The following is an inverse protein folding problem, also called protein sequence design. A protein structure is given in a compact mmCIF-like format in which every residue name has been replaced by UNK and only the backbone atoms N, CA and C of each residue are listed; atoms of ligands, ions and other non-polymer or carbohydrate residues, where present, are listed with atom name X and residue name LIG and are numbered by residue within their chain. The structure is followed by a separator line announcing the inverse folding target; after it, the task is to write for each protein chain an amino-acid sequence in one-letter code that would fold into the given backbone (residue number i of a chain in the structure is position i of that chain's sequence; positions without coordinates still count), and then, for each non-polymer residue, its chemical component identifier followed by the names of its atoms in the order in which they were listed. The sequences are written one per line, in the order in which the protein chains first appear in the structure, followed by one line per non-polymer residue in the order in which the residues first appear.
data_IF_545144223869
#
_entry.id   IF_545144223869
#
_cell.length_a   1.000
_cell.length_b   1.000
_cell.length_c   1.000
_cell.angle_alpha   90.00
_cell.angle_beta   90.00
_cell.angle_gamma   90.00
#
_symmetry.space_group_name_H-M   'P 1'
#
loop_
_entity.id
_entity.type
_entity.pdbx_description
1 polymer ?
#
# COMPACT_ATOMS: atom_id res chain seq x y z
N UNK A 1 -3.12 38.66 33.17
CA UNK A 1 -1.59 38.25 32.88
C UNK A 1 -2.12 38.47 31.45
N UNK A 2 -1.91 39.02 30.38
CA UNK A 2 -1.90 39.34 28.96
C UNK A 2 -2.30 38.37 28.68
N UNK A 3 -3.73 38.13 27.92
CA UNK A 3 -4.44 36.80 27.30
C UNK A 3 -3.46 36.34 26.13
N UNK A 4 -2.51 36.52 25.21
CA UNK A 4 -1.72 35.93 24.92
C UNK A 4 -0.41 35.24 25.42
N UNK A 5 -0.36 35.67 26.58
CA UNK A 5 1.10 34.99 27.15
C UNK A 5 0.42 33.68 27.46
N UNK A 6 -0.71 33.47 27.70
CA UNK A 6 -1.50 32.15 28.77
C UNK A 6 -1.83 31.44 27.24
N UNK A 7 -1.90 31.80 25.61
CA UNK A 7 -2.24 31.06 24.82
C UNK A 7 -0.31 30.37 24.04
N UNK A 8 0.54 31.14 24.46
CA UNK A 8 1.97 30.75 23.79
C UNK A 8 2.08 29.22 25.27
N UNK A 9 1.96 29.39 26.42
CA UNK A 9 2.24 28.30 27.41
C UNK A 9 1.40 27.78 26.93
N UNK A 10 0.07 26.94 26.94
CA UNK A 10 -0.87 26.75 26.39
C UNK A 10 -0.15 25.64 25.40
N UNK A 11 0.10 26.40 24.44
CA UNK A 11 0.83 25.75 23.07
C UNK A 11 2.00 24.37 23.53
N UNK A 12 3.06 25.29 24.40
CA UNK A 12 4.35 25.18 24.05
C UNK A 12 3.78 24.01 25.30
N UNK A 13 3.36 23.62 26.63
CA UNK A 13 2.69 22.37 27.41
C UNK A 13 2.27 21.43 26.76
N UNK A 14 1.60 21.62 25.48
CA UNK A 14 0.92 20.60 24.61
C UNK A 14 1.41 20.07 23.87
N UNK A 15 2.64 20.71 23.10
CA UNK A 15 3.78 20.23 22.60
C UNK A 15 4.80 19.14 23.54
N UNK A 16 5.08 19.12 24.62
CA UNK A 16 6.07 18.77 25.27
C UNK A 16 5.47 17.78 25.69
N UNK A 17 4.18 17.46 26.18
CA UNK A 17 3.45 16.64 26.76
C UNK A 17 2.52 15.68 25.70
N UNK A 18 2.34 16.08 24.67
CA UNK A 18 1.87 15.01 22.72
C UNK A 18 3.33 14.26 23.19
N UNK A 19 3.13 12.90 23.24
CA UNK A 19 4.23 11.56 23.24
C UNK A 19 4.58 11.08 24.49
N UNK A 20 4.41 11.90 25.75
CA UNK A 20 4.70 11.12 27.04
C UNK A 20 4.06 11.04 27.68
N UNK A 21 2.74 10.98 27.56
CA UNK A 21 1.70 10.06 28.48
C UNK A 21 1.20 8.73 27.49
N UNK A 22 2.29 7.36 28.29
CA UNK A 22 1.81 6.38 28.37
C UNK A 22 0.90 6.13 29.37
N UNK A 23 -0.33 5.47 28.98
CA UNK A 23 -0.73 5.10 30.19
C UNK A 23 -0.58 3.30 30.88
N UNK A 24 -0.79 3.84 32.14
CA UNK A 24 0.00 2.56 32.94
C UNK A 24 -1.19 1.09 32.87
N UNK A 25 -0.99 0.36 32.23
CA UNK A 25 -1.45 -0.79 32.43
C UNK A 25 -1.27 -1.54 33.94
N UNK A 26 -2.66 -1.42 33.99
CA UNK A 26 -2.88 -1.99 35.53
C UNK A 26 -3.09 -4.04 35.02
N UNK A 27 -1.99 -4.57 35.43
CA UNK A 27 -1.63 -5.78 35.82
C UNK A 27 -2.03 -5.73 37.14
N UNK A 28 -3.56 -6.51 37.06
CA UNK A 28 -4.44 -7.15 38.27
C UNK A 28 -3.63 -8.51 38.76
N UNK A 29 -2.78 -8.68 39.86
CA UNK A 29 -2.48 -10.07 40.66
C UNK A 29 -3.71 -10.71 41.38
N UNK A 30 -4.57 -11.44 41.24
CA UNK A 30 -5.30 -12.03 41.90
C UNK A 30 -6.38 -12.67 41.20
N UNK A 31 -5.99 -13.81 40.94
CA UNK A 31 -6.82 -14.95 41.02
C UNK A 31 -5.59 -16.26 40.31
N UNK A 32 -5.17 -17.21 41.05
CA UNK A 32 -5.52 -18.73 40.93
C UNK A 32 -4.08 -18.63 42.40
N UNK A 33 -4.42 -19.48 42.91
CA UNK A 33 -3.44 -20.78 43.99
C UNK A 33 -4.03 -21.95 42.97
N UNK A 34 -3.02 -22.73 42.96
CA UNK A 34 -2.46 -24.28 43.21
C UNK A 34 -1.20 -24.81 42.17
N UNK A 35 -0.39 -25.01 43.27
CA UNK A 35 0.04 -26.59 42.64
C UNK A 35 1.35 -26.72 41.60
N UNK A 36 2.01 -25.85 42.32
CA UNK A 36 3.55 -27.06 42.11
C UNK A 36 3.91 -28.15 41.29
N UNK A 37 4.97 -28.26 40.41
CA UNK A 37 6.00 -29.53 40.31
C UNK A 37 7.33 -28.60 38.87
N UNK A 38 8.39 -29.95 39.45
CA UNK A 38 9.34 -29.12 39.50
C UNK A 38 10.57 -29.56 38.04
N UNK A 39 11.13 -28.56 37.57
CA UNK A 39 12.10 -29.36 36.46
C UNK A 39 13.04 -28.15 35.86
N UNK A 40 14.25 -28.24 35.65
CA UNK A 40 15.32 -27.09 35.42
C UNK A 40 15.34 -27.53 34.18
N UNK A 41 14.64 -26.45 33.36
CA UNK A 41 14.86 -26.83 31.82
C UNK A 41 16.25 -25.74 30.93
N UNK A 42 16.90 -25.32 31.15
CA UNK A 42 18.10 -24.43 30.87
C UNK A 42 18.10 -25.08 29.05
N UNK A 43 17.15 -24.63 28.29
CA UNK A 43 17.55 -24.99 26.86
C UNK A 43 16.77 -23.49 26.08
N UNK A 44 18.75 -22.79 25.44
CA UNK A 44 18.77 -22.38 24.19
C UNK A 44 17.15 -21.29 23.70
N UNK A 45 17.00 -20.12 23.78
CA UNK A 45 16.14 -19.48 22.79
C UNK A 45 17.04 -19.88 21.24
N UNK A 46 17.00 -20.54 20.83
CA UNK A 46 17.22 -20.33 19.31
C UNK A 46 16.51 -19.24 18.89
N UNK A 47 16.84 -18.34 18.98
CA UNK A 47 16.64 -17.36 18.03
C UNK A 47 16.91 -17.51 16.49
N UNK A 48 15.72 -18.52 15.72
CA UNK A 48 15.35 -18.58 14.39
C UNK A 48 15.33 -17.12 13.60
N UNK A 49 16.91 -16.95 13.52
CA UNK A 49 16.86 -15.41 12.67
C UNK A 49 16.06 -16.41 11.39
N UNK A 50 14.52 -15.88 11.13
CA UNK A 50 14.00 -15.99 10.05
C UNK A 50 15.08 -15.53 8.87
N UNK A 51 15.50 -16.59 8.26
CA UNK A 51 16.37 -15.77 6.77
C UNK A 51 15.44 -15.54 6.23
N UNK A 52 15.04 -14.14 5.89
CA UNK A 52 13.59 -13.50 5.02
C UNK A 52 14.53 -13.54 3.73
N UNK A 53 14.12 -14.53 2.73
CA UNK A 53 14.61 -14.04 1.46
C UNK A 53 14.58 -12.81 1.00
N UNK A 54 15.27 -12.43 0.23
CA UNK A 54 15.69 -11.27 0.12
C UNK A 54 14.67 -10.82 -1.18
N UNK A 55 14.28 -10.14 -1.27
CA UNK A 55 12.67 -9.40 -1.96
C UNK A 55 13.14 -9.16 -3.56
N UNK A 56 12.50 -10.05 -4.04
CA UNK A 56 12.90 -9.88 -5.72
C UNK A 56 11.97 -8.47 -6.79
N UNK A 57 12.43 -8.78 -7.36
CA UNK A 57 11.83 -7.64 -8.92
C UNK A 57 10.25 -8.69 -8.99
N UNK A 58 10.75 -9.49 -8.82
CA UNK A 58 9.26 -10.53 -8.93
C UNK A 58 8.24 -10.41 -8.08
N UNK A 59 8.64 -10.50 -6.88
CA UNK A 59 7.82 -10.33 -5.62
C UNK A 59 7.02 -8.61 -5.41
N UNK A 60 8.24 -7.97 -6.03
CA UNK A 60 7.01 -6.32 -6.04
C UNK A 60 6.61 -6.26 -7.28
N UNK A 61 6.41 -7.05 -8.47
CA UNK A 61 5.70 -7.37 -9.52
C UNK A 61 4.04 -8.10 -9.08
N UNK A 62 4.58 -9.28 -8.32
CA UNK A 62 3.30 -9.76 -7.96
C UNK A 62 2.51 -9.27 -6.92
N UNK A 63 3.27 -8.31 -5.90
CA UNK A 63 2.18 -7.47 -5.01
C UNK A 63 1.93 -6.12 -6.16
N UNK A 64 2.16 -5.76 -7.08
CA UNK A 64 1.31 -4.47 -7.81
C UNK A 64 0.59 -5.33 -8.59
N UNK A 65 0.54 -6.75 -8.94
CA UNK A 65 -0.61 -7.58 -9.61
C UNK A 65 -1.81 -7.59 -8.91
N UNK A 66 -1.19 -8.15 -7.27
CA UNK A 66 -2.31 -7.93 -6.19
C UNK A 66 -3.09 -7.14 -5.81
N UNK A 67 -2.47 -6.04 -6.19
CA UNK A 67 -3.17 -4.74 -5.35
C UNK A 67 -4.13 -4.03 -6.80
N UNK A 68 -3.66 -4.25 -8.41
CA UNK A 68 -4.64 -4.32 -9.37
C UNK A 68 -5.55 -4.84 -9.59
N UNK A 69 -5.72 -6.30 -9.06
CA UNK A 69 -6.80 -7.35 -8.86
C UNK A 69 -8.07 -6.45 -8.00
N UNK A 70 -6.91 -6.56 -6.20
CA UNK A 70 -7.85 -6.04 -5.51
C UNK A 70 -8.25 -4.33 -5.65
N UNK A 71 -7.82 -3.99 -6.24
CA UNK A 71 -8.59 -2.52 -7.06
C UNK A 71 -10.12 -2.68 -7.73
N UNK A 72 -9.75 -3.60 -8.87
CA UNK A 72 -10.92 -3.57 -9.48
C UNK A 72 -12.07 -4.36 -8.58
N UNK A 73 -11.56 -5.36 -7.51
CA UNK A 73 -12.60 -6.20 -6.76
C UNK A 73 -13.70 -7.00 -8.02
N UNK A 74 -14.44 -7.66 -7.28
CA UNK A 74 -15.13 -9.15 -7.69
C UNK A 74 -16.06 -8.90 -8.68
N UNK A 75 -16.76 -7.67 -8.91
CA UNK A 75 -17.67 -7.36 -9.73
C UNK A 75 -17.06 -6.93 -11.01
N UNK A 76 -15.24 -6.25 -11.09
CA UNK A 76 -15.01 -6.17 -12.24
C UNK A 76 -13.78 -6.86 -12.73
N UNK A 77 -13.30 -7.68 -12.09
CA UNK A 77 -12.12 -8.48 -12.46
C UNK A 77 -12.97 -10.03 -12.79
N UNK A 78 -14.14 -10.39 -12.52
CA UNK A 78 -15.02 -11.25 -13.11
C UNK A 78 -15.54 -11.00 -14.90
N UNK A 79 -15.14 -9.80 -15.38
CA UNK A 79 -15.41 -9.69 -16.46
C UNK A 79 -13.59 -9.44 -17.55
N UNK A 80 -13.04 -8.68 -16.57
CA UNK A 80 -12.06 -8.21 -17.14
C UNK A 80 -10.35 -8.84 -16.66
N UNK A 81 -10.54 -9.80 -15.80
CA UNK A 81 -9.44 -10.28 -15.40
C UNK A 81 -8.52 -10.67 -16.49
N UNK A 82 -8.84 -11.59 -17.23
CA UNK A 82 -8.02 -12.23 -18.53
C UNK A 82 -7.49 -10.60 -19.06
N UNK A 83 -8.08 -10.00 -19.60
CA UNK A 83 -7.46 -8.89 -20.57
C UNK A 83 -6.44 -8.11 -19.45
N UNK A 84 -6.65 -8.21 -18.34
CA UNK A 84 -5.84 -6.90 -17.51
C UNK A 84 -4.23 -8.01 -17.04
N UNK A 85 -4.51 -9.46 -17.25
CA UNK A 85 -3.21 -10.09 -17.28
C UNK A 85 -2.55 -9.94 -18.17
N UNK A 86 -3.58 -10.38 -19.52
CA UNK A 86 -2.81 -10.51 -20.80
C UNK A 86 -1.99 -9.05 -21.41
N UNK A 87 -2.64 -7.92 -21.17
CA UNK A 87 -2.34 -7.20 -21.90
C UNK A 87 -1.66 -5.85 -20.63
N UNK A 88 -2.05 -5.57 -19.71
CA UNK A 88 -1.60 -4.87 -18.29
C UNK A 88 -0.50 -4.92 -17.33
N UNK A 89 -0.51 -6.40 -17.04
CA UNK A 89 0.57 -6.82 -16.00
C UNK A 89 1.62 -7.17 -17.15
N UNK A 90 2.12 -6.90 -17.93
CA UNK A 90 3.31 -6.70 -18.97
C UNK A 90 4.10 -5.88 -18.51
N UNK A 91 3.07 -4.32 -18.60
CA UNK A 91 3.36 -3.29 -19.22
C UNK A 91 4.00 -2.87 -17.74
N UNK A 92 3.05 -3.30 -16.54
CA UNK A 92 3.58 -2.45 -15.28
C UNK A 92 4.43 -3.67 -14.58
N UNK A 93 4.55 -4.63 -15.16
CA UNK A 93 6.45 -5.82 -15.02
C UNK A 93 7.81 -4.72 -15.16
N UNK A 94 7.45 -4.16 -16.70
CA UNK A 94 8.31 -3.66 -17.46
C UNK A 94 8.66 -2.21 -16.79
N UNK A 95 7.22 -1.34 -16.75
CA UNK A 95 8.15 -0.27 -15.84
C UNK A 95 8.53 -0.15 -14.62
N UNK A 96 7.83 -1.22 -13.39
CA UNK A 96 9.05 -1.23 -12.31
C UNK A 96 10.19 -1.82 -12.70
N UNK A 97 10.85 -2.87 -13.71
CA UNK A 97 11.91 -3.34 -13.78
C UNK A 97 12.51 -1.96 -13.85
N UNK A 98 12.12 -1.11 -14.92
CA UNK A 98 12.84 0.76 -15.22
C UNK A 98 13.56 1.06 -13.86
N UNK A 99 12.87 1.05 -12.60
CA UNK A 99 12.86 2.10 -11.54
C UNK A 99 13.66 0.99 -10.87
N UNK A 100 13.54 -0.01 -10.77
CA UNK A 100 14.08 -1.02 -9.81
C UNK A 100 15.53 -1.31 -10.33
N UNK A 101 16.59 -1.24 -9.54
CA UNK A 101 18.55 -1.88 -9.99
C UNK A 101 17.99 -3.29 -9.28
N UNK A 102 18.36 -3.97 -10.07
CA UNK A 102 18.60 -5.72 -9.70
C UNK A 102 19.42 -5.87 -8.52
N UNK A 103 20.25 -5.24 -8.10
CA UNK A 103 21.27 -4.78 -6.54
C UNK A 103 20.86 -4.38 -5.74
N UNK A 104 19.40 -3.51 -5.50
CA UNK A 104 19.10 -3.08 -4.84
C UNK A 104 17.51 -3.54 -4.43
N UNK A 105 16.58 -3.93 -4.87
CA UNK A 105 15.14 -4.34 -4.83
C UNK A 105 14.85 -4.54 -3.12
N UNK A 106 15.69 -4.66 -2.41
CA UNK A 106 14.75 -4.95 -0.85
C UNK A 106 14.89 -3.66 -0.49
N UNK A 107 15.04 -2.18 -1.30
CA UNK A 107 15.10 -0.83 -1.07
C UNK A 107 13.52 -0.49 -1.56
N UNK A 108 12.79 -1.23 -2.27
CA UNK A 108 11.48 -0.68 -2.56
C UNK A 108 10.48 -1.35 -2.42
N UNK A 109 9.42 -0.29 -2.10
CA UNK A 109 7.91 -1.36 -1.88
C UNK A 109 6.74 -0.65 -2.71
N UNK A 110 5.81 -1.65 -2.13
CA UNK A 110 4.42 -1.35 -3.11
C UNK A 110 3.43 -0.94 -2.26
N UNK A 111 2.88 0.35 -2.02
CA UNK A 111 1.90 0.46 -0.98
C UNK A 111 0.61 -0.47 -1.40
N UNK A 112 -0.17 -0.37 -0.39
CA UNK A 112 -1.05 -1.95 -0.30
C UNK A 112 -2.43 -1.51 -0.15
N UNK A 113 -2.59 -0.15 -0.63
CA UNK A 113 -4.17 0.61 0.17
C UNK A 113 -4.59 1.20 -1.29
N UNK A 114 -5.25 0.08 -2.52
CA UNK A 114 -6.37 1.00 -3.79
C UNK A 114 -7.49 1.90 -3.00
N UNK A 115 -7.71 3.01 -3.81
CA UNK A 115 -8.75 3.86 -3.48
C UNK A 115 -9.90 3.19 -4.08
N UNK A 116 -10.74 2.75 -3.05
CA UNK A 116 -12.12 2.34 -3.12
C UNK A 116 -13.16 3.33 -3.96
N UNK A 117 -14.64 2.90 -4.50
CA UNK A 117 -15.33 4.17 -4.95
C UNK A 117 -14.71 4.49 -6.24
N UNK A 118 -14.51 5.63 -6.19
CA UNK A 118 -14.37 6.26 -7.66
C UNK A 118 -12.77 6.63 -7.87
N UNK A 119 -11.99 6.57 -6.29
CA UNK A 119 -10.38 6.93 -6.89
C UNK A 119 -9.91 6.28 -7.58
N UNK A 120 -8.78 6.80 -8.00
CA UNK A 120 -8.25 6.30 -9.55
C UNK A 120 -6.85 5.80 -8.77
N UNK A 121 -6.35 5.75 -7.83
CA UNK A 121 -5.35 5.01 -6.95
C UNK A 121 -5.16 3.84 -7.13
N UNK A 122 -4.52 3.05 -7.10
CA UNK A 122 -3.86 1.48 -7.27
C UNK A 122 -3.18 0.96 -6.50
N UNK A 123 -1.60 1.46 -6.56
CA UNK A 123 -0.79 1.90 -6.03
C UNK A 123 0.19 2.57 -5.83
N UNK A 124 1.10 2.53 -5.27
CA UNK A 124 2.49 3.88 -5.61
C UNK A 124 3.91 2.58 -5.30
N UNK A 125 4.99 2.94 -6.44
CA UNK A 125 6.20 2.46 -6.35
C UNK A 125 6.85 3.35 -5.15
N UNK A 126 7.74 2.92 -4.19
CA UNK A 126 8.03 4.02 -3.13
C UNK A 126 9.53 3.25 -3.05
N UNK A 127 10.63 4.50 -1.95
CA UNK A 127 11.73 3.93 -1.75
C UNK A 127 11.45 3.79 -0.01
N UNK A 128 11.58 2.61 0.29
CA UNK A 128 11.36 1.81 1.66
C UNK A 128 11.93 2.60 2.75
N UNK A 129 13.12 3.35 2.44
CA UNK A 129 14.06 3.75 3.56
C UNK A 129 13.76 5.37 3.36
N UNK A 130 13.49 5.88 2.39
CA UNK A 130 13.07 7.25 2.56
C UNK A 130 11.57 7.86 2.09
N UNK A 131 10.93 6.85 2.27
CA UNK A 131 9.45 6.89 1.60
C UNK A 131 8.94 7.78 0.91
N UNK A 132 10.38 8.10 -0.20
CA UNK A 132 9.98 8.76 -1.38
C UNK A 132 9.18 8.06 -2.40
N UNK A 133 8.12 8.52 -2.96
CA UNK A 133 7.48 7.66 -3.99
C UNK A 133 8.03 8.31 -5.52
N UNK A 134 8.60 6.79 -6.03
CA UNK A 134 8.66 7.48 -7.62
C UNK A 134 8.19 7.50 -8.49
N UNK A 135 6.63 6.19 -8.76
CA UNK A 135 5.69 6.08 -9.13
C UNK A 135 4.45 5.81 -8.79
N UNK A 136 3.36 6.40 -9.50
CA UNK A 136 1.87 6.44 -8.90
C UNK A 136 0.81 5.38 -9.91
N UNK A 137 0.41 4.34 -9.68
CA UNK A 137 -0.12 3.76 -10.65
C UNK A 137 -1.64 4.06 -10.71
N UNK A 138 -2.13 4.06 -11.72
CA UNK A 138 -4.06 4.42 -11.27
C UNK A 138 -4.34 3.58 -12.60
N UNK A 139 -5.67 3.76 -12.29
CA UNK A 139 -7.27 3.68 -13.31
C UNK A 139 -8.16 4.48 -13.73
N UNK A 140 -8.68 5.03 -14.13
CA UNK A 140 -9.77 5.43 -14.80
C UNK A 140 -10.75 4.62 -15.23
N UNK A 141 -11.99 5.39 -15.51
CA UNK A 141 -13.02 4.97 -16.15
C UNK A 141 -13.23 6.29 -17.12
N UNK A 142 -13.43 6.00 -17.81
CA UNK A 142 -13.76 6.99 -19.29
C UNK A 142 -14.59 6.26 -20.23
N UNK A 143 -15.74 7.27 -20.40
CA UNK A 143 -16.80 6.96 -21.33
C UNK A 143 -16.65 7.59 -22.76
N UNK A 144 -16.47 7.07 -23.37
CA UNK A 144 -16.07 7.11 -24.85
C UNK A 144 -17.20 7.05 -25.70
N UNK A 145 -18.11 8.67 -26.57
CA UNK A 145 -18.66 8.35 -27.08
C UNK A 145 -19.12 7.35 -28.30
N UNK A 146 -20.47 7.06 -28.38
CA UNK A 146 -20.53 5.59 -29.12
C UNK A 146 -20.12 4.32 -29.29
N UNK A 147 -18.80 4.20 -28.12
CA UNK A 147 -17.83 2.68 -27.88
C UNK A 147 -18.34 2.38 -26.71
N UNK A 148 -18.87 3.19 -25.63
CA UNK A 148 -18.89 2.79 -24.10
C UNK A 148 -18.06 3.44 -22.98
N UNK A 149 -17.90 2.46 -21.96
CA UNK A 149 -16.70 2.40 -21.05
C UNK A 149 -15.36 1.76 -20.99
N UNK A 150 -14.31 2.38 -20.49
CA UNK A 150 -12.57 1.68 -20.75
C UNK A 150 -12.09 1.87 -19.28
N UNK A 151 -11.37 0.99 -19.32
CA UNK A 151 -10.46 1.24 -17.82
C UNK A 151 -9.38 1.73 -18.68
N UNK A 152 -8.87 3.06 -17.89
CA UNK A 152 -7.46 3.77 -18.75
C UNK A 152 -6.59 3.35 -17.70
N UNK A 153 -5.25 2.29 -18.07
CA UNK A 153 -4.17 2.35 -16.57
C UNK A 153 -3.57 2.78 -17.16
N UNK A 154 -2.67 3.56 -16.13
CA UNK A 154 -1.39 4.61 -16.72
C UNK A 154 -0.79 5.00 -15.11
N UNK A 155 0.11 5.64 -15.29
CA UNK A 155 1.25 5.64 -14.19
C UNK A 155 1.69 7.80 -14.31
N UNK A 156 2.41 7.80 -13.40
CA UNK A 156 2.38 9.48 -13.02
C UNK A 156 4.30 8.91 -12.67
N UNK A 157 4.74 9.55 -13.13
CA UNK A 157 6.35 9.55 -12.16
C UNK A 157 7.17 11.21 -11.46
N UNK A 158 7.98 10.86 -10.50
CA UNK A 158 8.57 11.90 -10.03
C UNK A 158 9.29 13.07 -11.14
N UNK A 159 9.60 12.68 -12.21
CA UNK A 159 10.60 13.54 -12.75
C UNK A 159 9.60 14.81 -13.02
N UNK A 160 8.46 13.99 -13.58
CA UNK A 160 7.51 15.07 -14.02
C UNK A 160 6.53 15.74 -12.95
N UNK A 161 6.27 15.70 -11.76
CA UNK A 161 5.51 15.97 -11.00
C UNK A 161 4.26 15.21 -10.90
N UNK A 162 4.40 13.73 -11.27
CA UNK A 162 3.58 13.66 -10.99
C UNK A 162 2.32 14.19 -11.96
N UNK A 163 2.44 15.11 -12.79
CA UNK A 163 1.55 15.40 -14.00
C UNK A 163 1.27 14.55 -15.18
N UNK A 164 1.81 13.91 -16.08
CA UNK A 164 1.71 13.05 -17.35
C UNK A 164 1.30 11.52 -16.89
N UNK A 165 0.04 11.46 -17.51
CA UNK A 165 -0.41 10.32 -17.73
C UNK A 165 0.28 9.46 -18.80
N UNK A 166 1.29 8.64 -18.21
CA UNK A 166 2.20 7.74 -18.68
C UNK A 166 1.17 6.17 -18.95
N UNK A 167 0.73 5.87 -20.56
CA UNK A 167 0.28 5.35 -20.64
C UNK A 167 0.47 3.32 -20.39
N UNK A 168 -0.41 2.40 -19.25
CA UNK A 168 0.04 1.12 -19.50
C UNK A 168 -0.90 0.48 -20.48
N UNK A 169 -2.08 1.10 -21.02
CA UNK A 169 -3.08 0.23 -21.31
C UNK A 169 -4.94 0.88 -21.03
N UNK A 170 -5.96 -0.27 -22.06
CA UNK A 170 -7.16 0.50 -21.99
C UNK A 170 -7.70 -0.48 -22.31
N UNK A 171 -8.64 -1.16 -21.51
CA UNK A 171 -9.75 -2.44 -21.49
C UNK A 171 -11.16 -2.30 -21.48
N UNK A 172 -11.82 -2.49 -22.52
CA UNK A 172 -12.71 -2.08 -22.82
C UNK A 172 -14.11 -3.25 -21.63
N UNK A 173 -14.75 -1.83 -21.03
CA UNK A 173 -15.92 -2.17 -19.53
C UNK A 173 -17.56 -3.19 -20.97
N UNK A 174 -18.15 -1.78 -21.33
CA UNK A 174 -19.39 -2.16 -22.21
C UNK A 174 -19.83 -0.72 -22.14
N UNK A 175 -21.44 -0.70 -22.76
CA UNK A 175 -21.83 0.61 -22.92
C UNK A 175 -22.87 0.89 -22.13
N UNK A 176 -22.63 0.11 -20.48
CA UNK A 176 -23.39 0.45 -19.75
C UNK A 176 -22.09 1.21 -18.39
N UNK A 177 -22.59 1.59 -17.63
CA UNK A 177 -21.88 2.03 -16.45
C UNK A 177 -21.25 1.47 -15.34
N UNK A 178 -20.01 1.12 -15.39
CA UNK A 178 -19.31 0.02 -14.59
C UNK A 178 -19.47 0.49 -12.90
N UNK A 179 -19.42 -0.48 -12.11
CA UNK A 179 -19.90 -0.56 -11.11
C UNK A 179 -17.93 0.33 -10.20
N UNK A 180 -18.64 0.60 -9.08
CA UNK A 180 -17.54 0.93 -7.84
C UNK A 180 -16.34 -0.09 -7.99
N UNK A 181 -15.03 0.83 -7.72
CA UNK A 181 -13.91 0.19 -7.41
C UNK A 181 -13.67 -0.49 -6.12
N UNK A 182 -13.76 -1.88 -6.08
CA UNK A 182 -13.47 -2.83 -4.85
C UNK A 182 -15.06 -3.16 -4.10
N UNK A 183 -15.89 -2.99 -5.36
CA UNK A 183 -17.16 -4.25 -5.44
C UNK A 183 -17.51 -5.28 -5.54
#
# INVERSE_FOLDING_TARGET
MKLWMRKLFVTLVAIMTLGLYIPPAQINPEASEKEQVSGPVETETEETEAFLAPVTVEDLTERAKEQTIAKLGPRIGAKVEDEVIEEIFPQIETVIESFVDDGNVPMYEITEDPSAGYGERIFNLIHGQTGEELARFHVRRDLRPGEGYWFNFHYHVKEDGYETHHPLGEIYWDKNTPPKWMS
#
